data_IF_425797561015
#
_entry.id   IF_425797561015
#
_cell.length_a   1.000
_cell.length_b   1.000
_cell.length_c   1.000
_cell.angle_alpha   90.00
_cell.angle_beta   90.00
_cell.angle_gamma   90.00
#
_symmetry.space_group_name_H-M   'P 1'
#
loop_
_entity.id
_entity.type
_entity.pdbx_description
1 polymer ?
#
# COMPACT_ATOMS: atom_id res chain seq x y z
N UNK A 1 -10.28 -19.54 29.28
CA UNK A 1 -11.18 -18.90 28.19
C UNK A 1 -10.01 -18.32 27.01
N UNK A 2 -9.85 -18.34 26.28
CA UNK A 2 -9.11 -17.70 25.04
C UNK A 2 -9.61 -16.45 25.30
N UNK A 3 -8.69 -15.15 25.19
CA UNK A 3 -9.18 -14.05 25.56
C UNK A 3 -9.18 -13.37 23.73
N UNK A 4 -10.55 -12.50 23.67
CA UNK A 4 -10.83 -12.37 22.21
C UNK A 4 -9.49 -11.74 21.72
N UNK A 5 -9.00 -11.83 21.20
CA UNK A 5 -7.59 -10.61 20.53
C UNK A 5 -8.48 -9.45 19.46
N UNK A 6 -8.32 -8.45 20.17
CA UNK A 6 -8.36 -7.29 19.01
C UNK A 6 -7.96 -7.03 17.98
N UNK A 7 -8.89 -7.67 16.64
CA UNK A 7 -8.03 -7.42 15.52
C UNK A 7 -8.48 -5.78 15.23
N UNK A 8 -7.46 -4.60 15.24
CA UNK A 8 -7.97 -3.62 14.75
C UNK A 8 -7.75 -3.57 12.93
N UNK A 9 -9.00 -3.10 12.63
CA UNK A 9 -8.66 -2.75 10.71
C UNK A 9 -8.06 -1.81 10.65
N UNK A 10 -8.11 -1.76 9.36
CA UNK A 10 -7.28 -0.47 8.35
C UNK A 10 -8.00 0.64 8.61
N UNK A 11 -7.77 1.85 8.81
CA UNK A 11 -8.35 3.16 8.88
C UNK A 11 -7.81 4.29 7.77
N UNK A 12 -8.50 4.52 7.11
CA UNK A 12 -8.50 5.67 5.59
C UNK A 12 -7.69 6.79 5.94
N UNK A 13 -7.98 7.37 7.80
CA UNK A 13 -7.56 8.14 8.09
C UNK A 13 -5.94 8.17 8.18
N UNK A 14 -5.46 7.01 7.98
CA UNK A 14 -3.68 6.70 7.50
C UNK A 14 -3.31 6.59 6.10
N UNK A 15 -3.96 6.89 5.27
CA UNK A 15 -3.88 7.66 3.60
C UNK A 15 -3.76 8.84 3.25
N UNK A 16 -4.20 9.99 4.72
CA UNK A 16 -4.07 11.08 4.51
C UNK A 16 -3.10 11.69 5.23
N UNK A 17 -2.67 10.54 6.30
CA UNK A 17 -1.04 10.71 7.07
C UNK A 17 0.10 11.18 6.46
N UNK A 18 0.69 12.46 7.13
CA UNK A 18 2.03 12.79 6.43
C UNK A 18 2.88 12.05 6.22
N UNK A 19 2.99 11.01 7.46
CA UNK A 19 4.16 10.00 7.85
C UNK A 19 4.02 8.42 7.37
N UNK A 20 3.02 8.68 6.52
CA UNK A 20 2.16 7.28 5.98
C UNK A 20 1.77 7.00 4.42
N UNK A 21 0.99 8.39 4.10
CA UNK A 21 0.55 8.52 2.73
C UNK A 21 1.73 8.01 1.31
N UNK A 22 2.71 8.29 1.82
CA UNK A 22 3.82 8.29 0.50
C UNK A 22 4.17 7.59 0.24
N UNK A 23 3.83 6.29 1.19
CA UNK A 23 4.20 4.70 0.90
C UNK A 23 3.56 4.14 0.95
N UNK A 24 2.30 4.02 2.17
CA UNK A 24 1.02 3.06 2.44
C UNK A 24 0.09 2.99 1.46
N UNK A 25 0.09 2.20 0.99
CA UNK A 25 -1.21 1.81 0.18
C UNK A 25 -2.17 0.79 1.14
N UNK A 26 -3.48 1.11 0.74
CA UNK A 26 -4.42 -0.03 1.22
C UNK A 26 -4.36 -0.82 -0.12
N UNK A 27 -4.89 -2.31 -0.05
CA UNK A 27 -5.53 -3.02 -0.90
C UNK A 27 -6.39 -3.96 -0.41
N UNK A 28 -6.95 -4.22 -1.56
CA UNK A 28 -8.58 -5.36 -1.46
C UNK A 28 -8.21 -6.77 -0.90
N UNK A 29 -8.72 -7.51 -0.22
CA UNK A 29 -8.38 -8.80 0.23
C UNK A 29 -9.70 -9.34 0.37
N UNK A 30 -9.69 -10.39 0.30
CA UNK A 30 -11.19 -11.40 0.61
C UNK A 30 -11.76 -11.53 2.15
N UNK A 31 -10.52 -11.08 2.50
CA UNK A 31 -10.95 -10.70 4.56
C UNK A 31 -11.00 -8.84 4.56
N UNK A 32 -11.00 -8.30 3.26
CA UNK A 32 -11.10 -6.91 3.91
C UNK A 32 -9.98 -6.22 3.33
N UNK A 33 -9.83 -4.65 3.99
CA UNK A 33 -8.52 -3.67 3.31
C UNK A 33 -7.61 -3.92 4.20
N UNK A 34 -6.30 -4.47 3.32
CA UNK A 34 -4.92 -4.50 3.91
C UNK A 34 -3.88 -3.72 3.79
N UNK A 35 -3.56 -3.61 4.48
CA UNK A 35 -2.07 -2.20 4.34
C UNK A 35 -1.09 -3.37 3.78
N UNK A 36 -0.58 -2.13 2.64
CA UNK A 36 0.62 -2.73 1.96
C UNK A 36 1.96 -1.35 2.09
N UNK A 37 2.73 -1.72 1.44
CA UNK A 37 3.70 -0.68 1.66
C UNK A 37 3.90 -0.81 0.30
N UNK A 38 3.96 -0.17 -0.99
CA UNK A 38 4.72 0.28 -2.37
C UNK A 38 6.45 0.29 -2.06
N UNK A 39 7.03 0.50 -1.41
CA UNK A 39 8.52 0.82 -1.34
C UNK A 39 9.10 -0.99 -1.37
N UNK A 40 8.24 -1.44 -0.21
CA UNK A 40 9.20 -2.75 0.22
C UNK A 40 8.13 -3.81 -0.52
N UNK A 41 7.46 -3.53 -1.17
CA UNK A 41 6.15 -4.87 -1.58
C UNK A 41 5.46 -5.59 -0.41
N UNK A 42 5.50 -5.21 1.13
CA UNK A 42 4.95 -5.97 1.97
C UNK A 42 4.28 -5.97 2.58
N UNK A 43 3.22 -6.65 3.09
CA UNK A 43 1.93 -6.84 3.58
C UNK A 43 1.91 -6.32 5.11
N UNK A 44 1.55 -4.81 5.34
CA UNK A 44 1.64 -4.80 6.96
C UNK A 44 0.40 -5.31 7.91
N UNK A 45 0.50 -5.41 8.84
CA UNK A 45 -0.56 -5.05 9.67
C UNK A 45 -1.26 -4.25 9.99
N UNK A 46 -2.29 -3.99 10.08
CA UNK A 46 -3.06 -2.82 10.35
C UNK A 46 -3.41 -2.67 11.50
N UNK A 47 -1.78 -1.90 12.06
CA UNK A 47 -2.06 -1.29 13.39
C UNK A 47 -0.83 -0.33 13.15
N UNK A 48 -1.36 1.01 13.82
CA UNK A 48 -0.88 2.02 13.81
C UNK A 48 1.15 2.16 13.52
N UNK A 49 1.10 1.56 14.95
CA UNK A 49 2.37 1.57 15.88
C UNK A 49 3.08 0.82 14.78
N UNK A 50 2.82 -0.21 14.35
CA UNK A 50 3.52 -1.31 13.61
C UNK A 50 4.26 -0.42 12.15
N UNK A 51 2.95 0.32 11.20
CA UNK A 51 3.10 1.43 9.96
C UNK A 51 4.07 2.34 10.16
N UNK A 52 4.03 2.50 11.79
CA UNK A 52 4.99 3.99 11.82
C UNK A 52 6.53 3.53 11.76
N UNK A 53 6.51 2.11 12.39
CA UNK A 53 7.99 1.41 12.88
C UNK A 53 8.37 1.15 11.80
N UNK A 54 7.69 0.24 10.70
CA UNK A 54 7.87 0.13 9.37
C UNK A 54 8.88 1.17 8.54
N UNK A 55 7.83 2.67 8.39
CA UNK A 55 8.12 3.50 8.16
C UNK A 55 9.94 4.25 8.41
N UNK A 56 10.28 3.31 9.43
CA UNK A 56 11.61 3.74 10.11
C UNK A 56 12.54 2.82 9.92
N UNK A 57 11.89 1.49 9.26
CA UNK A 57 13.04 0.64 9.53
C UNK A 57 13.57 1.14 8.03
N UNK A 58 15.65 0.28 8.66
CA UNK A 58 16.79 -0.10 7.66
C UNK A 58 16.25 -0.71 6.39
N UNK A 59 15.47 -1.28 5.83
CA UNK A 59 14.84 -1.81 4.74
C UNK A 59 13.86 -0.91 3.74
N UNK A 60 13.08 -0.24 4.21
CA UNK A 60 11.99 0.79 4.09
C UNK A 60 12.79 2.52 3.62
N UNK A 61 14.18 2.84 4.46
CA UNK A 61 14.64 3.61 4.51
C UNK A 61 15.55 3.38 2.94
N UNK A 62 16.21 2.32 3.11
CA UNK A 62 17.37 2.00 1.93
C UNK A 62 16.10 1.75 0.74
N UNK A 63 15.01 1.30 0.32
CA UNK A 63 14.62 1.20 -0.63
C UNK A 63 14.03 2.56 -1.13
N UNK A 64 13.48 3.94 -0.14
CA UNK A 64 12.78 4.72 -0.39
C UNK A 64 14.14 5.60 -1.14
N UNK A 65 15.32 5.35 -0.70
CA UNK A 65 16.30 6.07 -1.43
C UNK A 65 16.61 5.64 -2.97
N UNK A 66 16.83 4.24 -3.06
CA UNK A 66 17.14 3.66 -4.34
C UNK A 66 15.83 4.41 -5.01
N UNK A 67 14.27 3.65 -4.73
CA UNK A 67 13.29 4.60 -5.65
C UNK A 67 13.17 6.00 -6.06
N UNK A 68 13.48 6.92 -5.18
CA UNK A 68 13.68 8.45 -5.27
C UNK A 68 14.86 8.65 -6.35
N UNK A 69 15.77 7.61 -6.53
CA UNK A 69 16.99 7.89 -7.47
C UNK A 69 16.57 7.48 -8.92
N UNK A 70 15.78 6.61 -9.09
CA UNK A 70 15.54 5.58 -10.29
C UNK A 70 15.34 6.85 -10.91
N UNK A 71 15.36 6.98 -12.38
CA UNK A 71 14.90 7.63 -13.74
C UNK A 71 13.63 7.08 -13.68
N UNK A 72 12.25 7.84 -13.84
CA UNK A 72 11.09 6.83 -14.22
C UNK A 72 11.40 7.11 -15.74
N UNK A 73 11.20 5.95 -15.92
CA UNK A 73 11.01 5.39 -17.35
C UNK A 73 9.62 5.60 -17.73
N UNK A 74 9.54 6.32 -18.95
CA UNK A 74 8.41 6.19 -19.18
C UNK A 74 7.62 5.40 -19.82
N UNK A 75 7.30 4.92 -19.32
CA UNK A 75 6.09 3.59 -19.60
C UNK A 75 4.94 4.21 -20.43
N UNK A 76 4.92 4.10 -21.96
CA UNK A 76 4.00 4.56 -22.32
C UNK A 76 2.21 3.44 -22.11
N UNK A 77 1.46 3.87 -21.45
CA UNK A 77 0.10 2.98 -20.99
C UNK A 77 -0.29 2.98 -22.52
N UNK A 78 -0.17 2.02 -23.17
CA UNK A 78 -0.95 1.77 -24.17
C UNK A 78 -2.81 1.32 -24.14
N UNK A 79 -3.49 2.19 -24.54
CA UNK A 79 -4.81 2.13 -23.44
C UNK A 79 -5.56 1.01 -24.37
N UNK A 80 -5.70 0.15 -22.99
CA UNK A 80 -6.91 -1.00 -22.91
C UNK A 80 -8.06 -0.74 -23.71
N UNK A 81 -8.01 -1.45 -25.53
CA UNK A 81 -8.99 -0.91 -26.32
C UNK A 81 -10.23 -0.84 -25.50
N UNK A 82 -11.24 -0.05 -25.87
CA UNK A 82 -12.58 -0.38 -25.68
C UNK A 82 -13.69 -0.95 -26.44
N UNK A 83 -13.83 -2.60 -26.29
CA UNK A 83 -14.55 -3.20 -26.97
C UNK A 83 -16.08 -2.65 -26.61
N UNK A 84 -16.49 -1.80 -28.14
CA UNK A 84 -17.72 -1.61 -27.86
C UNK A 84 -18.44 -2.95 -28.35
N UNK A 85 -19.32 -3.32 -27.23
CA UNK A 85 -20.74 -4.33 -27.78
C UNK A 85 -21.15 -3.75 -28.76
N UNK A 86 -21.78 -3.91 -30.10
CA UNK A 86 -22.92 -4.13 -30.90
C UNK A 86 -23.98 -4.67 -30.52
N UNK A 87 -25.27 -3.80 -29.98
CA UNK A 87 -26.43 -5.10 -29.52
C UNK A 87 -27.26 -5.25 -30.97
N UNK A 88 -27.39 -5.97 -31.77
CA UNK A 88 -28.07 -6.28 -33.11
C UNK A 88 -29.16 -6.95 -32.59
#
# INVERSE_FOLDING_TARGET
MPKAQYTQKFRDCWLRDSQLKDWLQVIESTAGPIAKCRLCGSVLRNHYGDLKNHGLSKKHLQNSKIIATQPKLPFKREGVGKRKKKLG
#
